data_IF_819293221142
#
_entry.id   IF_819293221142
#
_cell.length_a   1.000
_cell.length_b   1.000
_cell.length_c   1.000
_cell.angle_alpha   90.00
_cell.angle_beta   90.00
_cell.angle_gamma   90.00
#
_symmetry.space_group_name_H-M   'P 1'
#
loop_
_entity.id
_entity.type
_entity.pdbx_description
1 polymer ?
#
# COMPACT_ATOMS: atom_id res chain seq x y z
N UNK A 1 -9.76 2.27 20.90
CA UNK A 1 -10.79 3.45 19.52
C UNK A 1 -9.18 3.44 18.68
N UNK A 2 -8.57 2.38 18.34
CA UNK A 2 -7.11 2.27 17.61
C UNK A 2 -8.27 1.53 16.08
N UNK A 3 -8.37 2.41 15.39
CA UNK A 3 -8.70 1.84 13.72
C UNK A 3 -7.54 1.15 13.25
N UNK A 4 -7.33 -0.16 13.76
CA UNK A 4 -6.10 -1.02 13.16
C UNK A 4 -6.84 -1.43 11.46
N UNK A 5 -6.44 -0.97 10.63
CA UNK A 5 -5.99 -1.36 9.52
C UNK A 5 -6.83 -1.77 8.46
N UNK A 6 -7.39 -1.07 7.88
CA UNK A 6 -7.65 -1.72 6.37
C UNK A 6 -6.44 -2.59 5.69
N UNK A 7 -7.08 -3.64 5.48
CA UNK A 7 -6.62 -5.17 5.23
C UNK A 7 -8.01 -5.30 3.95
N UNK A 8 -8.13 -5.25 2.48
CA UNK A 8 -8.90 -5.40 2.08
C UNK A 8 -7.88 -6.53 1.30
N UNK A 9 -8.63 -7.99 1.72
CA UNK A 9 -8.05 -9.23 0.79
C UNK A 9 -9.84 -9.43 -0.18
N UNK A 10 -9.47 -8.95 -1.65
CA UNK A 10 -10.75 -9.48 -2.31
C UNK A 10 -11.16 -11.21 -2.33
N UNK A 11 -10.42 -12.09 -1.54
CA UNK A 11 -10.88 -13.96 -1.97
C UNK A 11 -10.48 -14.42 -0.73
N UNK A 12 -11.34 -14.18 0.13
CA UNK A 12 -11.47 -14.94 2.16
C UNK A 12 -10.95 -16.21 1.83
N UNK A 13 -10.12 -16.85 0.92
CA UNK A 13 -9.93 -18.11 1.29
C UNK A 13 -8.01 -18.57 1.83
N UNK A 14 -7.63 -18.57 3.56
CA UNK A 14 -7.00 -19.08 3.75
C UNK A 14 -7.08 -20.58 3.27
N UNK A 15 -5.89 -20.76 2.26
CA UNK A 15 -5.79 -22.29 1.67
C UNK A 15 -4.22 -22.45 2.47
N UNK A 16 -3.79 -22.94 3.43
CA UNK A 16 -2.64 -23.91 3.46
C UNK A 16 -2.21 -24.80 2.87
N UNK A 17 -1.53 -24.16 1.82
CA UNK A 17 -0.99 -25.51 0.27
C UNK A 17 -0.05 -26.17 0.99
N UNK A 18 -0.55 -27.13 1.64
CA UNK A 18 0.72 -28.35 2.43
C UNK A 18 1.56 -28.84 1.11
N UNK A 19 2.87 -28.85 1.18
CA UNK A 19 3.67 -29.07 0.23
C UNK A 19 3.95 -30.82 0.58
N UNK A 20 3.07 -31.47 -0.02
CA UNK A 20 3.25 -32.74 -0.06
C UNK A 20 4.49 -33.08 -0.68
N UNK A 21 5.77 -33.58 -0.15
CA UNK A 21 6.89 -34.13 -0.40
C UNK A 21 6.50 -35.40 -0.49
N UNK A 22 6.27 -35.95 -1.64
CA UNK A 22 6.24 -37.01 -2.64
C UNK A 22 7.23 -37.60 -2.88
N UNK A 23 8.14 -37.91 -2.99
CA UNK A 23 8.96 -38.59 -3.96
C UNK A 23 8.68 -39.64 -4.76
N UNK A 24 8.79 -39.27 -6.09
CA UNK A 24 8.70 -40.29 -7.00
C UNK A 24 9.63 -39.62 -8.03
N UNK A 25 10.26 -40.72 -8.02
CA UNK A 25 12.09 -40.67 -9.00
C UNK A 25 11.25 -41.23 -10.06
N UNK A 26 10.53 -40.47 -10.83
CA UNK A 26 9.77 -40.73 -12.41
C UNK A 26 11.64 -40.65 -12.66
N UNK A 27 11.79 -41.32 -14.06
CA UNK A 27 13.15 -41.29 -14.60
C UNK A 27 12.42 -41.14 -16.17
N UNK A 28 11.49 -39.20 -15.94
CA UNK A 28 11.27 -38.95 -17.14
C UNK A 28 12.57 -38.30 -17.63
N UNK A 29 13.44 -38.54 -18.33
CA UNK A 29 14.49 -37.62 -19.39
C UNK A 29 13.36 -36.37 -19.87
N UNK A 30 13.56 -35.41 -18.71
CA UNK A 30 13.09 -34.32 -18.87
C UNK A 30 13.82 -33.62 -19.87
N UNK A 31 12.72 -32.68 -21.27
CA UNK A 31 13.09 -32.45 -22.12
C UNK A 31 13.55 -30.96 -21.95
N UNK A 32 14.34 -30.97 -21.46
CA UNK A 32 15.62 -29.76 -20.67
C UNK A 32 16.31 -29.20 -22.33
N UNK A 33 16.21 -30.10 -23.58
CA UNK A 33 16.64 -29.46 -24.38
C UNK A 33 16.15 -28.40 -25.72
N UNK A 34 15.08 -28.00 -25.17
CA UNK A 34 14.64 -26.69 -26.10
C UNK A 34 14.87 -25.26 -25.37
N UNK A 35 14.53 -25.08 -24.07
CA UNK A 35 15.01 -23.28 -22.77
C UNK A 35 15.78 -23.70 -22.52
N UNK A 36 17.33 -24.76 -22.59
CA UNK A 36 18.48 -24.60 -22.19
C UNK A 36 19.10 -23.23 -22.94
N UNK A 37 19.99 -22.13 -21.68
CA UNK A 37 20.45 -21.00 -21.70
C UNK A 37 21.45 -21.14 -23.25
N UNK A 38 22.10 -22.35 -23.37
CA UNK A 38 23.03 -22.30 -23.84
C UNK A 38 22.74 -22.44 -26.15
N UNK A 39 21.56 -22.57 -25.96
CA UNK A 39 21.07 -22.65 -27.23
C UNK A 39 20.47 -21.55 -27.84
N UNK A 40 21.02 -21.44 -29.26
CA UNK A 40 20.94 -20.33 -30.18
C UNK A 40 19.45 -19.54 -30.02
N UNK A 41 20.21 -18.29 -29.31
CA UNK A 41 19.02 -17.25 -28.83
C UNK A 41 18.35 -16.91 -27.89
N UNK A 42 18.34 -18.77 -26.91
CA UNK A 42 17.74 -18.62 -25.56
C UNK A 42 18.60 -17.35 -24.76
N UNK A 43 19.71 -17.32 -24.82
CA UNK A 43 19.86 -16.10 -23.95
C UNK A 43 19.74 -14.62 -24.14
N UNK A 44 18.18 -14.39 -25.37
CA UNK A 44 17.29 -13.07 -25.67
C UNK A 44 16.47 -12.53 -24.34
N UNK A 45 16.27 -13.98 -23.46
CA UNK A 45 15.71 -13.70 -21.93
C UNK A 45 16.48 -13.14 -21.19
N UNK A 46 17.78 -13.39 -20.99
CA UNK A 46 18.82 -12.29 -20.23
C UNK A 46 18.92 -11.08 -21.03
N UNK A 47 18.67 -10.64 -21.86
CA UNK A 47 18.87 -9.45 -22.35
C UNK A 47 17.46 -8.73 -22.39
N UNK A 48 16.40 -9.43 -22.71
CA UNK A 48 15.14 -9.12 -22.49
C UNK A 48 14.98 -8.36 -20.76
N UNK A 49 15.46 -9.03 -19.61
CA UNK A 49 15.33 -8.66 -18.33
C UNK A 49 16.23 -6.96 -18.12
N UNK A 50 16.73 -6.41 -19.12
CA UNK A 50 17.37 -5.15 -19.08
C UNK A 50 15.84 -4.24 -19.24
N UNK A 51 15.54 -4.46 -20.45
CA UNK A 51 14.58 -3.72 -20.64
C UNK A 51 13.15 -4.36 -20.05
N UNK A 52 13.05 -4.65 -19.34
CA UNK A 52 12.09 -5.44 -18.57
C UNK A 52 12.22 -4.74 -16.97
N UNK A 53 13.08 -4.40 -16.66
CA UNK A 53 13.88 -4.04 -15.69
C UNK A 53 13.60 -2.38 -15.57
N UNK A 54 14.16 -1.47 -16.78
CA UNK A 54 13.96 -0.46 -16.75
C UNK A 54 12.01 0.30 -17.07
N UNK A 55 11.37 -0.92 -17.59
CA UNK A 55 10.10 -0.93 -17.02
C UNK A 55 9.37 -0.86 -15.69
N UNK A 56 10.05 -2.10 -15.23
CA UNK A 56 9.79 -2.39 -13.75
C UNK A 56 10.07 -0.87 -12.82
N UNK A 57 10.95 -0.24 -13.00
CA UNK A 57 11.37 1.07 -12.31
C UNK A 57 10.05 1.95 -12.47
N UNK A 58 9.69 2.21 -13.35
CA UNK A 58 8.23 2.99 -13.65
C UNK A 58 7.10 2.33 -13.21
N UNK A 59 6.91 1.30 -13.02
CA UNK A 59 5.86 0.75 -12.54
C UNK A 59 6.01 1.08 -11.16
N UNK A 60 7.11 0.81 -10.56
CA UNK A 60 7.36 1.28 -9.02
C UNK A 60 7.04 2.35 -8.56
N UNK A 61 7.57 3.45 -9.72
CA UNK A 61 7.40 4.77 -9.56
C UNK A 61 5.57 5.15 -9.59
N UNK A 62 5.36 4.12 -10.61
CA UNK A 62 3.37 4.87 -10.52
C UNK A 62 2.95 4.32 -9.19
N UNK A 63 3.32 2.87 -8.65
CA UNK A 63 3.14 2.68 -7.78
C UNK A 63 2.79 3.38 -6.14
N UNK A 64 4.37 3.76 -5.97
CA UNK A 64 4.57 4.97 -5.28
C UNK A 64 3.52 5.83 -5.14
N UNK A 65 3.46 6.79 -6.05
CA UNK A 65 2.68 7.28 -6.53
C UNK A 65 1.22 7.51 -6.67
N UNK A 66 0.90 6.66 -6.91
CA UNK A 66 -0.92 6.10 -6.56
C UNK A 66 -1.00 6.41 -4.74
N UNK A 67 0.49 5.55 -4.26
CA UNK A 67 0.01 5.79 -2.50
C UNK A 67 0.44 7.26 -2.03
N UNK A 68 1.12 7.74 -2.71
CA UNK A 68 1.78 9.56 -1.98
C UNK A 68 0.11 9.96 -2.56
N UNK A 69 -1.06 9.28 -3.42
CA UNK A 69 -2.12 10.25 -3.37
C UNK A 69 -3.43 9.83 -2.26
N UNK A 70 -3.20 8.73 -2.26
CA UNK A 70 -3.87 8.26 -0.93
C UNK A 70 -3.77 8.58 0.54
N UNK A 71 -2.66 8.90 0.47
CA UNK A 71 -2.40 9.43 2.27
C UNK A 71 -2.57 11.20 1.72
N UNK A 72 -2.61 11.47 0.35
CA UNK A 72 -2.83 13.12 0.46
C UNK A 72 -4.77 12.99 0.82
N UNK A 73 -5.21 11.60 -0.12
CA UNK A 73 -6.20 11.88 0.10
C UNK A 73 -7.09 11.68 1.80
N UNK A 74 -6.47 11.35 2.38
CA UNK A 74 -7.04 10.78 3.95
C UNK A 74 -6.47 12.10 4.78
N UNK A 75 -5.30 12.85 4.24
CA UNK A 75 -5.05 13.84 5.14
C UNK A 75 -5.72 15.55 5.13
N UNK A 76 -6.54 15.38 3.71
CA UNK A 76 -7.22 16.30 3.59
C UNK A 76 -8.38 16.03 4.12
N UNK A 77 -9.24 15.13 3.95
CA UNK A 77 -10.27 14.41 4.39
C UNK A 77 -10.50 14.88 6.20
N UNK A 78 -9.24 14.55 6.71
CA UNK A 78 -9.14 14.91 8.33
C UNK A 78 -9.26 16.60 8.37
N UNK A 79 -8.97 17.28 7.37
CA UNK A 79 -8.58 18.61 7.99
C UNK A 79 -9.63 19.32 7.46
N UNK A 80 -10.28 18.30 6.65
CA UNK A 80 -11.86 19.17 6.36
C UNK A 80 -13.12 18.88 7.51
N UNK A 81 -13.04 17.16 7.69
CA UNK A 81 -13.41 17.03 9.42
C UNK A 81 -13.57 17.73 10.63
N UNK A 82 -12.07 17.95 10.55
CA UNK A 82 -11.74 18.40 11.77
C UNK A 82 -12.03 20.37 12.04
N UNK A 83 -12.18 20.99 10.72
CA UNK A 83 -12.47 22.02 10.48
C UNK A 83 -14.15 21.96 10.71
N UNK A 84 -14.85 21.27 10.24
CA UNK A 84 -16.47 21.55 9.97
C UNK A 84 -16.75 21.02 11.44
N UNK A 85 -16.27 19.66 12.05
CA UNK A 85 -16.54 19.72 14.04
C UNK A 85 -16.00 20.86 14.42
N UNK A 86 -15.08 21.53 14.35
CA UNK A 86 -14.60 22.79 15.29
C UNK A 86 -15.90 23.67 15.38
N UNK A 87 -16.04 24.53 14.16
CA UNK A 87 -17.01 25.14 13.78
C UNK A 87 -18.25 24.69 14.27
N UNK A 88 -18.66 23.42 14.54
CA UNK A 88 -19.97 23.20 15.04
C UNK A 88 -20.28 22.89 16.59
N UNK A 89 -19.02 22.60 16.75
CA UNK A 89 -18.60 22.42 18.52
C UNK A 89 -18.40 24.14 18.68
N UNK A 90 -18.13 24.98 18.44
CA UNK A 90 -17.85 26.52 18.76
C UNK A 90 -18.84 27.06 18.57
N UNK A 91 -20.13 27.14 17.89
CA UNK A 91 -21.19 27.51 18.00
C UNK A 91 -22.65 26.64 18.92
N UNK A 92 -22.21 25.26 18.67
CA UNK A 92 -23.32 24.32 19.99
C UNK A 92 -23.36 24.88 21.51
N UNK A 93 -23.88 24.66 21.70
CA UNK A 93 -24.40 24.87 22.87
C UNK A 93 -23.84 24.05 24.76
N UNK A 94 -22.65 23.48 23.77
CA UNK A 94 -21.68 22.64 24.77
C UNK A 94 -20.66 23.40 25.18
N UNK A 95 -20.42 23.63 26.43
CA UNK A 95 -19.44 24.40 27.15
C UNK A 95 -18.18 23.55 28.26
N UNK A 96 -17.43 24.27 28.38
CA UNK A 96 -16.86 23.52 29.40
C UNK A 96 -15.52 22.44 29.27
N UNK A 97 -15.17 21.78 30.46
CA UNK A 97 -14.39 20.71 30.39
C UNK A 97 -14.44 19.98 29.17
N UNK A 98 -16.03 19.60 28.94
CA UNK A 98 -16.12 18.25 27.69
C UNK A 98 -15.90 19.18 26.53
N UNK A 99 -16.56 20.45 25.92
CA UNK A 99 -16.08 20.75 24.98
C UNK A 99 -14.72 20.99 24.90
N UNK A 100 -13.62 21.28 25.15
CA UNK A 100 -12.49 21.30 25.42
C UNK A 100 -11.64 19.70 24.84
N UNK A 101 -12.40 19.00 25.82
CA UNK A 101 -12.21 17.40 25.38
C UNK A 101 -12.29 16.90 23.80
N UNK A 102 -13.84 17.34 23.54
CA UNK A 102 -14.43 17.20 22.27
C UNK A 102 -13.54 18.30 20.72
N UNK A 103 -12.90 18.62 21.67
CA UNK A 103 -12.20 19.96 20.31
C UNK A 103 -10.71 19.56 20.16
N UNK A 104 -10.40 18.58 21.53
CA UNK A 104 -8.76 17.85 21.72
C UNK A 104 -8.91 16.70 20.10
N UNK A 105 -10.21 16.18 20.17
CA UNK A 105 -10.36 15.19 19.00
C UNK A 105 -10.08 15.93 17.38
N UNK A 106 -10.55 16.96 17.29
CA UNK A 106 -10.42 17.86 15.80
C UNK A 106 -8.65 18.32 15.53
N UNK A 107 -7.91 18.56 17.10
CA UNK A 107 -6.46 18.87 16.53
C UNK A 107 -6.14 17.80 16.84
N UNK A 108 -6.24 16.84 17.34
CA UNK A 108 -5.71 15.29 16.80
C UNK A 108 -5.98 14.96 15.31
N UNK A 109 -7.16 15.05 14.72
CA UNK A 109 -6.79 14.54 13.36
C UNK A 109 -6.12 15.87 12.15
N UNK A 110 -6.25 16.98 12.84
CA UNK A 110 -5.68 17.81 12.70
C UNK A 110 -3.78 17.55 11.99
N UNK A 111 -3.25 16.95 13.40
CA UNK A 111 -1.91 16.24 13.78
C UNK A 111 -1.67 15.06 13.37
N UNK A 112 -2.54 14.27 12.96
CA UNK A 112 -2.71 12.90 11.85
C UNK A 112 -2.67 13.42 10.37
N UNK A 113 -3.40 14.18 10.19
CA UNK A 113 -3.05 14.86 8.68
C UNK A 113 -1.71 15.36 8.09
N UNK A 114 -1.10 16.08 8.87
CA UNK A 114 0.10 16.49 8.98
C UNK A 114 1.29 15.30 8.41
N UNK A 115 1.28 14.88 9.62
CA UNK A 115 2.07 13.26 9.25
C UNK A 115 1.36 12.27 8.20
N UNK A 116 0.52 12.48 7.48
CA UNK A 116 -0.06 11.59 6.06
C UNK A 116 0.53 12.66 5.06
N UNK A 117 0.67 13.92 5.60
CA UNK A 117 1.65 15.10 4.69
C UNK A 117 2.84 14.53 4.09
N UNK A 118 3.44 14.61 5.41
CA UNK A 118 5.13 13.85 5.43
C UNK A 118 5.30 12.37 4.83
N UNK A 119 4.37 11.88 5.32
CA UNK A 119 4.61 10.75 4.28
C UNK A 119 3.97 10.52 3.23
N UNK A 120 3.41 11.71 2.15
CA UNK A 120 3.03 11.78 0.92
C UNK A 120 4.39 12.86 0.48
N UNK A 121 4.94 13.22 1.03
CA UNK A 121 6.16 14.22 0.79
C UNK A 121 7.52 13.07 0.84
N UNK A 122 7.82 12.39 1.70
CA UNK A 122 8.73 11.26 1.03
C UNK A 122 8.64 10.17 0.64
N UNK A 123 7.51 10.45 0.05
CA UNK A 123 7.21 9.12 -0.94
C UNK A 123 7.33 9.54 -2.84
N UNK A 124 7.54 11.11 -2.42
CA UNK A 124 7.46 11.80 -3.65
C UNK A 124 9.21 12.82 -3.62
N UNK A 125 9.76 12.75 -3.01
CA UNK A 125 10.74 13.72 -2.78
C UNK A 125 11.80 12.85 -3.17
#
# INVERSE_FOLDING_TARGET
>A
MVLLTVCFSPRGLWVPRAAAMSGSYDDSMVDVSSDSFWEVGNYKRTVRRVDDGSRLCNDLMNCLHERARIEKSYAQQLTEWSKRWRQLIEKGPQYGTLERAWGALCTEAEKVSELHMEVKAVLMG
#
